data_IF_124594243455
#
_entry.id   IF_124594243455
#
_cell.length_a   1.000
_cell.length_b   1.000
_cell.length_c   1.000
_cell.angle_alpha   90.00
_cell.angle_beta   90.00
_cell.angle_gamma   90.00
#
_symmetry.space_group_name_H-M   'P 1'
#
loop_
_entity.id
_entity.type
_entity.pdbx_description
1 polymer ?
#
# COMPACT_ATOMS: atom_id res chain seq x y z
N UNK A 1 21.66 12.84 82.74
CA UNK A 1 21.24 13.89 81.60
C UNK A 1 21.06 12.39 80.94
N UNK A 2 20.08 12.35 80.54
CA UNK A 2 19.56 11.83 79.11
C UNK A 2 19.78 11.80 77.79
N UNK A 3 20.24 11.39 77.06
CA UNK A 3 20.59 11.44 75.30
C UNK A 3 19.30 10.73 75.43
N UNK A 4 18.65 12.17 73.93
CA UNK A 4 17.18 11.65 73.70
C UNK A 4 17.59 11.26 72.46
N UNK A 5 17.90 10.00 71.39
CA UNK A 5 17.81 9.92 70.31
C UNK A 5 16.96 10.12 69.76
N UNK A 6 17.25 11.24 68.56
CA UNK A 6 15.96 11.04 66.96
C UNK A 6 16.25 10.33 66.84
N UNK A 7 15.06 9.25 66.90
CA UNK A 7 14.35 8.31 65.66
C UNK A 7 13.33 8.75 64.59
N UNK A 8 13.09 10.35 64.43
CA UNK A 8 12.59 10.64 63.48
C UNK A 8 13.16 11.04 61.89
N UNK A 9 14.67 10.34 61.41
CA UNK A 9 15.13 10.85 60.10
C UNK A 9 14.96 9.57 59.65
N UNK A 10 14.84 8.53 60.12
CA UNK A 10 15.30 7.13 59.61
C UNK A 10 13.48 6.70 58.56
N UNK A 11 12.54 7.13 59.08
CA UNK A 11 11.40 6.28 58.58
C UNK A 11 10.76 7.20 57.18
N UNK A 12 11.13 8.12 57.23
CA UNK A 12 10.75 9.67 56.17
C UNK A 12 12.05 9.54 55.26
N UNK A 13 13.14 9.07 55.43
CA UNK A 13 13.76 8.65 54.31
C UNK A 13 13.51 7.30 53.68
N UNK A 14 13.00 6.20 54.17
CA UNK A 14 12.74 4.77 53.81
C UNK A 14 11.59 5.15 52.90
N UNK A 15 10.10 5.96 53.26
CA UNK A 15 8.82 6.44 52.27
C UNK A 15 9.17 7.40 51.22
N UNK A 16 10.41 8.00 51.38
CA UNK A 16 10.78 8.66 49.79
C UNK A 16 11.30 8.02 49.61
N UNK A 17 12.38 7.16 49.37
CA UNK A 17 13.03 6.08 48.60
C UNK A 17 12.58 5.08 48.26
N UNK A 18 11.14 4.47 48.68
CA UNK A 18 10.63 3.87 48.19
C UNK A 18 9.60 4.31 47.10
N UNK A 19 8.81 5.63 47.33
CA UNK A 19 8.14 6.35 46.16
C UNK A 19 8.72 6.74 45.04
N UNK A 20 10.13 7.09 45.26
CA UNK A 20 10.75 6.92 43.97
C UNK A 20 11.28 5.65 43.48
N UNK A 21 11.32 4.78 43.97
CA UNK A 21 11.45 3.74 42.69
C UNK A 21 9.94 3.08 42.41
N UNK A 22 8.82 3.26 42.72
CA UNK A 22 7.63 2.91 42.06
C UNK A 22 7.36 3.73 41.20
N UNK A 23 8.09 4.97 40.82
CA UNK A 23 8.13 6.09 39.98
C UNK A 23 8.53 5.49 38.60
N UNK A 24 9.92 4.89 39.12
CA UNK A 24 10.83 4.52 38.03
C UNK A 24 10.19 3.06 37.02
N UNK A 25 9.71 2.52 37.81
CA UNK A 25 9.23 1.40 37.10
C UNK A 25 7.60 1.39 36.56
N UNK A 26 7.04 2.79 36.28
CA UNK A 26 5.68 3.30 35.48
C UNK A 26 6.35 3.92 34.54
N UNK A 27 7.38 4.03 34.02
CA UNK A 27 8.39 4.94 32.89
C UNK A 27 8.88 3.87 31.17
N UNK A 28 8.38 2.31 32.12
CA UNK A 28 9.08 1.31 30.45
C UNK A 28 7.87 1.37 29.52
N UNK A 29 8.63 1.68 28.70
CA UNK A 29 8.03 1.74 27.67
C UNK A 29 7.14 0.82 27.05
N UNK A 30 5.59 0.95 26.97
CA UNK A 30 4.95 0.23 27.25
C UNK A 30 5.05 -0.93 25.48
N UNK A 31 5.44 -2.46 25.14
CA UNK A 31 5.67 -2.99 24.00
C UNK A 31 4.30 -2.63 23.33
N UNK A 32 4.76 -2.30 21.73
CA UNK A 32 4.05 -2.21 20.93
C UNK A 32 2.93 -2.67 20.67
N UNK A 33 2.11 -2.45 19.86
CA UNK A 33 0.77 -3.71 19.54
C UNK A 33 1.38 -4.56 18.54
N UNK A 34 0.69 -5.88 18.51
CA UNK A 34 1.06 -6.02 17.05
C UNK A 34 0.59 -5.33 15.94
N UNK A 35 -0.61 -4.55 16.34
CA UNK A 35 -1.31 -3.58 15.12
C UNK A 35 -0.01 -2.38 14.36
N UNK A 36 0.65 -1.85 15.37
CA UNK A 36 1.46 -1.06 15.54
C UNK A 36 2.76 -1.80 14.86
N UNK A 37 3.31 -2.27 15.06
CA UNK A 37 4.19 -3.75 14.52
C UNK A 37 4.09 -4.03 13.20
N UNK A 38 3.21 -4.29 12.68
CA UNK A 38 2.67 -4.43 11.19
C UNK A 38 2.59 -3.03 10.19
N UNK A 39 2.91 -1.89 10.76
CA UNK A 39 3.00 -0.91 10.28
C UNK A 39 5.16 -0.66 10.34
N UNK A 40 5.35 -0.59 11.75
CA UNK A 40 6.88 -0.48 12.04
C UNK A 40 7.29 -1.55 11.88
N UNK A 41 7.45 -2.53 11.98
CA UNK A 41 8.25 -3.55 11.96
C UNK A 41 7.23 -5.33 11.03
N UNK A 42 6.99 -5.01 10.16
CA UNK A 42 6.03 -5.72 9.45
C UNK A 42 6.87 -7.47 9.22
N UNK A 43 7.93 -7.16 9.00
CA UNK A 43 9.30 -8.36 8.96
C UNK A 43 8.40 -9.54 10.16
N UNK A 44 9.08 -8.08 10.90
CA UNK A 44 8.80 -9.48 12.76
C UNK A 44 7.31 -9.67 13.23
N UNK A 45 6.11 -8.81 12.47
CA UNK A 45 5.08 -9.72 12.67
C UNK A 45 4.77 -10.87 11.66
N UNK A 46 5.56 -11.02 10.33
CA UNK A 46 5.26 -12.01 9.75
C UNK A 46 6.20 -13.39 10.22
N UNK A 47 6.85 -12.91 10.82
CA UNK A 47 7.59 -14.02 11.33
C UNK A 47 7.25 -15.26 12.12
N UNK A 48 6.22 -14.59 12.28
CA UNK A 48 4.67 -15.41 13.63
C UNK A 48 3.76 -15.85 12.90
N UNK A 49 3.97 -15.73 11.45
CA UNK A 49 2.81 -15.79 10.49
C UNK A 49 1.97 -17.11 11.69
N UNK A 50 2.68 -18.60 11.62
CA UNK A 50 2.12 -19.66 11.89
C UNK A 50 1.76 -20.11 13.13
N UNK A 51 2.52 -19.38 14.13
CA UNK A 51 1.71 -19.02 15.83
C UNK A 51 0.65 -18.32 15.52
N UNK A 52 0.60 -17.13 14.99
CA UNK A 52 -0.93 -16.25 14.73
C UNK A 52 -1.87 -16.82 14.25
N UNK A 53 -1.52 -17.59 13.07
CA UNK A 53 -2.99 -18.09 12.73
C UNK A 53 -3.17 -19.52 13.57
N UNK A 54 -2.41 -20.06 14.46
CA UNK A 54 -2.77 -21.19 14.96
C UNK A 54 -3.40 -20.81 16.21
N UNK A 55 -3.46 -19.89 16.67
CA UNK A 55 -3.87 -19.39 17.82
C UNK A 55 -5.55 -19.18 17.81
N UNK A 56 -6.29 -19.16 18.58
CA UNK A 56 -8.05 -19.51 18.59
C UNK A 56 -8.75 -18.86 17.50
N UNK A 57 -9.34 -19.98 17.46
CA UNK A 57 -10.45 -19.21 16.49
C UNK A 57 -11.38 -18.45 16.10
N UNK A 58 -11.84 -17.29 17.01
CA UNK A 58 -12.20 -16.41 17.33
C UNK A 58 -11.35 -15.22 17.39
N UNK A 59 -10.14 -14.98 17.40
CA UNK A 59 -9.26 -14.29 16.97
C UNK A 59 -8.44 -13.92 15.77
N UNK A 60 -8.78 -15.27 14.49
CA UNK A 60 -8.50 -15.53 13.33
C UNK A 60 -8.31 -14.50 12.69
N UNK A 61 -9.94 -13.52 13.02
CA UNK A 61 -9.98 -12.60 11.70
C UNK A 61 -8.98 -11.12 11.98
N UNK A 62 -8.65 -10.89 13.26
CA UNK A 62 -7.65 -9.72 13.87
C UNK A 62 -6.34 -10.36 13.42
N UNK A 63 -6.02 -11.49 13.55
CA UNK A 63 -4.47 -11.52 13.43
C UNK A 63 -4.45 -11.75 11.32
N UNK A 64 -5.52 -12.40 10.59
CA UNK A 64 -5.41 -12.32 9.24
C UNK A 64 -5.73 -10.94 8.60
N UNK A 65 -6.20 -9.50 9.29
CA UNK A 65 -6.08 -8.32 9.10
C UNK A 65 -5.13 -7.80 9.65
N UNK A 66 -3.82 -8.19 10.67
CA UNK A 66 -2.73 -7.26 11.26
C UNK A 66 -1.43 -8.27 10.43
N UNK A 67 -2.06 -9.35 9.81
CA UNK A 67 -0.74 -9.75 8.94
C UNK A 67 -0.87 -9.28 7.31
N UNK A 68 -2.14 -9.38 6.95
CA UNK A 68 -2.58 -8.57 5.61
C UNK A 68 -1.47 -7.80 5.43
N UNK A 69 -2.04 -6.31 6.96
CA UNK A 69 -1.01 -5.13 6.58
C UNK A 69 -0.11 -5.33 6.73
N UNK A 70 0.97 -6.39 7.49
CA UNK A 70 2.29 -6.50 7.48
C UNK A 70 2.79 -6.69 6.10
N UNK A 71 2.23 -7.90 5.66
CA UNK A 71 2.86 -8.28 3.82
C UNK A 71 2.58 -7.24 3.34
N UNK A 72 1.39 -6.49 3.52
CA UNK A 72 1.10 -4.76 2.21
C UNK A 72 2.45 -4.07 2.62
N UNK A 73 2.76 -3.76 3.64
CA UNK A 73 3.82 -2.82 4.02
C UNK A 73 5.43 -3.25 3.51
N UNK A 74 5.45 -4.78 3.58
CA UNK A 74 6.42 -5.27 2.93
C UNK A 74 6.54 -4.69 1.57
N UNK A 75 5.45 -5.45 1.01
CA UNK A 75 5.37 -4.90 -0.56
C UNK A 75 5.32 -3.87 -1.32
N UNK A 76 4.74 -2.74 -0.74
CA UNK A 76 5.38 -1.46 -0.94
C UNK A 76 6.73 -1.22 -0.45
N UNK A 77 7.26 -1.42 0.34
CA UNK A 77 8.52 -1.30 0.66
C UNK A 77 9.39 -1.91 -0.49
N UNK A 78 9.36 -2.74 -0.82
CA UNK A 78 10.00 -3.43 -2.21
C UNK A 78 9.49 -3.06 -3.39
N UNK A 79 8.03 -2.53 -3.54
CA UNK A 79 7.75 -1.73 -5.07
C UNK A 79 8.81 -0.14 -4.70
N UNK A 80 8.91 0.45 -3.47
CA UNK A 80 9.53 1.36 -3.34
C UNK A 80 11.35 0.94 -3.64
N UNK A 81 11.65 -0.12 -3.31
CA UNK A 81 13.39 -0.32 -3.74
C UNK A 81 13.48 -0.89 -5.03
N UNK A 82 12.00 -0.73 -6.33
CA UNK A 82 12.58 -1.49 -7.10
C UNK A 82 12.06 -2.62 -7.66
N UNK A 83 11.79 -3.63 -5.80
CA UNK A 83 12.37 -5.16 -6.01
C UNK A 83 10.34 -5.15 -6.28
N UNK A 84 9.99 -5.44 -7.68
CA UNK A 84 9.20 -6.05 -7.93
C UNK A 84 8.58 -7.50 -7.76
N UNK A 85 9.53 -8.36 -8.01
CA UNK A 85 9.23 -9.67 -7.95
C UNK A 85 9.09 -10.03 -5.83
N UNK A 86 9.76 -9.75 -5.50
CA UNK A 86 9.35 -9.61 -3.76
C UNK A 86 7.55 -9.15 -3.75
N UNK A 87 7.30 -7.67 -4.15
CA UNK A 87 6.13 -6.97 -4.25
C UNK A 87 4.96 -8.11 -4.42
N UNK A 88 5.22 -8.41 -5.45
CA UNK A 88 4.08 -9.44 -6.13
C UNK A 88 4.03 -10.82 -5.09
N UNK A 89 4.90 -11.52 -4.67
CA UNK A 89 4.95 -12.68 -3.79
C UNK A 89 3.92 -11.99 -2.69
N UNK A 90 4.43 -10.92 -1.88
CA UNK A 90 3.65 -10.68 -0.52
C UNK A 90 2.52 -10.29 -0.74
N UNK A 91 2.00 -9.55 -1.72
CA UNK A 91 0.77 -9.59 -2.16
C UNK A 91 0.06 -10.76 -2.32
N UNK A 92 0.63 -11.68 -3.16
CA UNK A 92 0.27 -12.94 -3.33
C UNK A 92 -0.28 -13.74 -1.73
N UNK A 93 0.90 -13.92 -0.64
CA UNK A 93 0.50 -14.18 0.55
C UNK A 93 -0.85 -13.30 1.17
N UNK A 94 -0.97 -11.86 0.83
CA UNK A 94 -2.21 -11.36 1.66
C UNK A 94 -3.11 -12.55 0.97
N UNK A 95 -3.34 -12.75 -0.54
CA UNK A 95 -4.71 -13.20 -0.81
C UNK A 95 -4.85 -14.32 -0.61
N UNK A 96 -3.78 -15.64 -0.34
CA UNK A 96 -4.05 -16.82 0.13
C UNK A 96 -4.12 -16.75 1.49
N UNK A 97 -4.10 -15.78 2.76
CA UNK A 97 -4.54 -15.78 3.95
C UNK A 97 -5.85 -14.72 4.23
N UNK A 98 -6.13 -14.06 3.34
CA UNK A 98 -7.20 -13.30 3.09
C UNK A 98 -7.62 -13.12 1.48
N UNK A 99 -8.24 -13.76 0.78
CA UNK A 99 -8.90 -13.84 -0.61
C UNK A 99 -9.99 -12.59 -0.85
N UNK A 100 -10.23 -12.24 -0.13
CA UNK A 100 -11.14 -10.83 -0.48
C UNK A 100 -10.94 -9.11 -0.16
N UNK A 101 -9.12 -9.69 0.15
CA UNK A 101 -8.26 -8.37 0.08
C UNK A 101 -8.19 -7.38 -0.53
N UNK A 102 -9.48 -6.13 -1.16
CA UNK A 102 -9.50 -5.51 -1.96
C UNK A 102 -7.97 -4.87 -2.53
N UNK A 103 -7.50 -4.16 -1.40
CA UNK A 103 -6.01 -3.74 -1.36
C UNK A 103 -4.71 -4.64 -2.14
N UNK A 104 -5.34 -6.10 -1.72
CA UNK A 104 -3.80 -6.61 -1.89
C UNK A 104 -4.11 -7.11 -3.52
N UNK A 105 -5.43 -6.72 -3.74
CA UNK A 105 -5.37 -7.80 -5.31
C UNK A 105 -5.66 -6.41 -6.71
N UNK A 106 -6.09 -5.24 -5.85
CA UNK A 106 -5.34 -4.12 -6.71
C UNK A 106 -4.28 -3.98 -7.14
N UNK A 107 -3.24 -3.97 -5.75
CA UNK A 107 -1.79 -3.83 -6.45
C UNK A 107 -1.96 -4.94 -7.14
N UNK A 108 -1.61 -5.85 -7.14
CA UNK A 108 -1.50 -6.98 -8.12
C UNK A 108 -1.63 -7.08 -9.31
N UNK A 109 -2.79 -6.58 -9.31
CA UNK A 109 -3.21 -6.17 -11.05
C UNK A 109 -2.92 -5.50 -11.32
N UNK A 110 -2.33 -4.05 -10.05
CA UNK A 110 -1.63 -2.93 -11.67
C UNK A 110 0.03 -3.34 -11.64
N UNK A 111 0.66 -4.53 -10.78
CA UNK A 111 2.08 -4.72 -11.38
C UNK A 111 1.89 -6.38 -12.56
N UNK A 112 1.02 -6.82 -12.51
CA UNK A 112 0.71 -7.70 -13.52
C UNK A 112 0.57 -7.30 -14.91
N UNK A 113 -0.51 -5.57 -14.93
CA UNK A 113 -0.69 -4.74 -16.19
C UNK A 113 0.38 -3.81 -16.33
N UNK A 114 1.28 -3.82 -15.32
CA UNK A 114 2.76 -2.89 -15.82
C UNK A 114 3.68 -3.74 -16.25
N UNK A 115 3.76 -5.11 -15.73
CA UNK A 115 4.44 -6.18 -16.56
C UNK A 115 4.05 -6.27 -17.69
N UNK A 116 3.11 -6.89 -18.30
CA UNK A 116 2.25 -6.74 -19.99
C UNK A 116 2.95 -5.81 -20.26
N UNK A 117 2.53 -4.17 -19.75
CA UNK A 117 2.90 -2.85 -20.10
C UNK A 117 4.21 -2.87 -20.90
N UNK A 118 5.67 -3.51 -20.02
CA UNK A 118 7.07 -3.11 -20.33
C UNK A 118 7.03 -3.62 -21.87
N UNK A 119 6.21 -5.41 -21.30
CA UNK A 119 6.94 -6.33 -22.86
C UNK A 119 6.56 -5.43 -24.14
N UNK A 120 5.40 -4.71 -23.91
CA UNK A 120 5.02 -3.18 -25.31
C UNK A 120 4.85 -4.01 -26.88
N UNK A 121 4.47 -5.86 -26.57
CA UNK A 121 3.83 -6.40 -28.08
C UNK A 121 2.54 -5.78 -27.96
N UNK A 122 1.83 -5.84 -28.93
CA UNK A 122 0.31 -5.58 -29.31
C UNK A 122 -0.46 -6.34 -28.52
N UNK A 123 0.12 -7.87 -28.32
CA UNK A 123 -1.22 -8.38 -27.62
C UNK A 123 -0.67 -8.74 -25.96
N UNK A 124 0.07 -7.84 -25.64
CA UNK A 124 0.61 -7.62 -24.06
C UNK A 124 -0.15 -6.25 -24.00
N UNK A 125 -0.06 -5.89 -25.03
CA UNK A 125 -0.52 -4.01 -24.35
C UNK A 125 -2.05 -4.63 -24.26
N UNK A 126 -2.94 -5.56 -25.30
CA UNK A 126 -4.26 -5.83 -24.66
C UNK A 126 -4.30 -6.17 -23.58
N UNK A 127 -3.61 -7.30 -23.31
CA UNK A 127 -3.52 -8.24 -21.78
C UNK A 127 -3.14 -6.60 -20.57
N UNK A 128 -2.70 -5.78 -21.27
CA UNK A 128 -2.12 -4.90 -19.56
C UNK A 128 -3.71 -4.37 -19.48
N UNK A 129 -4.18 -3.60 -20.76
CA UNK A 129 -5.58 -3.07 -21.24
C UNK A 129 -6.84 -3.67 -20.18
N UNK A 130 -7.15 -4.84 -20.40
CA UNK A 130 -7.75 -5.75 -19.05
C UNK A 130 -7.71 -5.94 -18.16
N UNK A 131 -6.43 -6.18 -18.03
CA UNK A 131 -5.08 -6.48 -16.21
C UNK A 131 -5.97 -5.37 -16.06
N UNK A 132 -5.52 -3.78 -16.17
CA UNK A 132 -5.93 -2.52 -16.09
C UNK A 132 -7.32 -2.07 -15.55
N UNK A 133 -8.29 -2.78 -16.54
CA UNK A 133 -9.95 -2.56 -16.21
C UNK A 133 -10.16 -3.64 -14.93
N UNK A 134 -9.56 -4.54 -14.81
CA UNK A 134 -10.23 -5.54 -13.84
C UNK A 134 -9.80 -4.44 -12.66
N UNK A 135 -8.84 -3.98 -12.25
CA UNK A 135 -8.01 -3.07 -11.19
C UNK A 135 -8.52 -2.09 -11.40
N UNK A 136 -9.16 -0.92 -12.51
CA UNK A 136 -9.92 0.30 -11.73
C UNK A 136 -11.44 -0.47 -11.43
N UNK A 137 -11.66 -1.49 -11.55
CA UNK A 137 -12.67 -2.25 -11.15
C UNK A 137 -13.05 -2.07 -9.48
N UNK A 138 -12.32 -2.77 -8.99
CA UNK A 138 -11.59 -2.94 -7.61
C UNK A 138 -11.63 -1.49 -6.69
N UNK A 139 -11.02 -0.67 -7.48
CA UNK A 139 -11.12 0.90 -6.98
C UNK A 139 -11.33 1.73 -7.58
N UNK A 140 -12.24 2.10 -7.72
CA UNK A 140 -13.15 3.14 -8.60
C UNK A 140 -12.79 4.68 -8.53
N UNK A 141 -12.06 5.16 -7.06
CA UNK A 141 -12.30 6.38 -7.29
C UNK A 141 -10.47 6.59 -7.16
N UNK A 142 -9.50 5.60 -7.47
CA UNK A 142 -7.96 5.58 -8.03
C UNK A 142 -8.01 5.27 -9.50
N UNK A 143 -7.35 6.96 -10.16
CA UNK A 143 -7.37 7.20 -11.34
C UNK A 143 -5.90 6.51 -11.78
N UNK A 144 -5.08 5.95 -11.12
CA UNK A 144 -3.87 4.81 -11.68
C UNK A 144 -4.22 4.02 -12.73
N UNK A 145 -5.30 2.91 -12.51
CA UNK A 145 -5.46 1.74 -13.68
C UNK A 145 -6.11 2.23 -14.56
N UNK A 146 -6.91 3.48 -14.70
CA UNK A 146 -7.05 4.71 -15.77
C UNK A 146 -5.99 4.91 -16.41
N UNK A 147 -5.00 5.81 -16.03
CA UNK A 147 -4.16 6.11 -16.65
C UNK A 147 -3.38 5.24 -17.31
N UNK A 148 -2.86 3.89 -16.98
CA UNK A 148 -2.06 2.80 -17.23
C UNK A 148 -2.92 2.41 -18.77
N UNK A 149 -4.31 2.41 -18.50
CA UNK A 149 -5.10 1.65 -19.59
C UNK A 149 -4.98 3.16 -20.90
N UNK A 150 -4.93 4.29 -20.90
CA UNK A 150 -4.71 5.44 -21.41
C UNK A 150 -2.94 5.25 -22.33
N UNK A 151 -1.98 4.84 -20.93
CA UNK A 151 -0.70 4.84 -21.85
C UNK A 151 -0.75 3.79 -22.48
N UNK A 152 -1.77 2.52 -22.06
CA UNK A 152 -1.31 1.21 -23.41
C UNK A 152 -1.97 1.25 -24.45
N UNK A 153 -2.94 2.09 -24.52
CA UNK A 153 -3.77 2.20 -25.91
C UNK A 153 -3.01 3.34 -26.34
N UNK A 154 -2.24 4.18 -25.91
CA UNK A 154 -0.94 4.61 -26.73
C UNK A 154 -0.11 4.56 -27.34
N UNK A 155 0.63 3.61 -26.78
CA UNK A 155 1.40 2.82 -27.04
C UNK A 155 1.31 1.37 -27.66
N UNK A 156 -0.01 0.99 -28.05
CA UNK A 156 -0.12 -0.22 -28.87
C UNK A 156 -1.12 0.32 -30.30
N UNK A 157 -1.33 1.72 -30.42
CA UNK A 157 -1.86 2.15 -31.51
C UNK A 157 -2.00 3.44 -30.86
N UNK A 158 -1.57 4.76 -31.32
CA UNK A 158 -1.46 6.30 -31.09
C UNK A 158 -2.93 6.89 -31.75
N UNK A 159 -3.77 5.85 -32.94
CA UNK A 159 -4.47 5.96 -33.62
C UNK A 159 -6.10 5.97 -32.93
N UNK A 160 -6.20 5.45 -32.35
CA UNK A 160 -7.12 5.45 -31.19
C UNK A 160 -7.75 6.51 -30.31
N UNK A 161 -7.41 7.84 -30.86
CA UNK A 161 -7.94 8.98 -30.45
C UNK A 161 -8.74 8.85 -29.22
N UNK A 162 -9.97 8.96 -29.59
CA UNK A 162 -11.19 8.55 -28.51
C UNK A 162 -11.02 7.61 -27.26
N UNK A 163 -10.23 6.62 -27.46
CA UNK A 163 -10.00 5.43 -26.26
C UNK A 163 -9.05 5.94 -25.54
N UNK A 164 -7.95 6.63 -26.27
CA UNK A 164 -6.83 7.10 -25.62
C UNK A 164 -7.26 8.64 -24.50
N UNK A 165 -7.91 9.42 -25.24
CA UNK A 165 -9.01 10.46 -24.50
C UNK A 165 -10.15 10.40 -23.62
N UNK A 166 -10.63 9.14 -23.80
CA UNK A 166 -11.25 8.90 -22.41
C UNK A 166 -10.82 8.48 -21.84
N UNK A 167 -9.85 7.59 -22.05
CA UNK A 167 -8.88 7.14 -20.34
C UNK A 167 -8.41 7.49 -19.69
N UNK A 168 -7.68 8.94 -20.17
CA UNK A 168 -6.83 9.73 -19.82
C UNK A 168 -8.27 10.76 -18.79
N UNK A 169 -9.35 11.03 -19.05
CA UNK A 169 -10.27 12.11 -18.67
C UNK A 169 -10.84 11.11 -17.56
N UNK A 170 -11.21 10.04 -17.61
CA UNK A 170 -11.37 8.77 -16.69
C UNK A 170 -10.61 9.21 -15.76
N UNK A 171 -9.21 8.89 -16.08
CA UNK A 171 -8.08 8.91 -15.01
C UNK A 171 -8.15 10.39 -14.35
N UNK A 172 -8.12 11.08 -14.90
CA UNK A 172 -8.25 12.60 -14.45
C UNK A 172 -9.18 12.86 -13.55
N UNK A 173 -10.46 12.44 -13.64
CA UNK A 173 -11.52 12.82 -12.98
C UNK A 173 -11.41 12.15 -11.61
N UNK A 174 -10.79 10.44 -11.13
CA UNK A 174 -10.15 10.38 -9.87
C UNK A 174 -8.69 10.80 -9.15
N UNK A 175 -8.87 10.68 -8.11
CA UNK A 175 -7.66 10.49 -7.23
C UNK A 175 -5.93 9.71 -7.85
N UNK A 176 -5.33 11.03 -8.42
CA UNK A 176 -4.32 10.79 -9.32
C UNK A 176 -3.09 11.57 -8.97
N UNK A 177 -2.08 10.48 -8.02
CA UNK A 177 -0.97 11.53 -8.29
C UNK A 177 -0.20 12.54 -9.02
N UNK A 178 -0.04 13.55 -8.13
CA UNK A 178 0.57 14.77 -9.02
C UNK A 178 1.53 14.33 -10.94
N UNK A 179 2.80 13.48 -10.40
CA UNK A 179 3.57 13.76 -11.14
C UNK A 179 2.93 12.98 -12.62
N UNK A 180 1.78 11.84 -12.14
CA UNK A 180 0.86 11.22 -13.12
C UNK A 180 -0.64 11.87 -13.83
N UNK A 181 -0.98 12.85 -12.87
CA UNK A 181 -2.33 14.02 -13.54
C UNK A 181 -1.15 14.99 -14.37
N UNK A 182 0.03 15.58 -14.05
CA UNK A 182 0.69 16.54 -15.60
C UNK A 182 1.35 15.66 -16.55
N UNK A 183 1.25 14.35 -16.37
CA UNK A 183 1.80 13.57 -18.02
C UNK A 183 0.18 13.45 -18.36
N UNK A 184 -0.90 13.01 -17.73
CA UNK A 184 -1.82 12.52 -17.84
C UNK A 184 -2.34 14.07 -19.02
N UNK A 185 -2.30 15.05 -18.72
CA UNK A 185 -2.95 16.22 -18.89
C UNK A 185 -2.66 16.50 -20.42
N UNK A 186 -1.32 16.49 -20.53
CA UNK A 186 -0.06 16.84 -21.39
C UNK A 186 -0.42 15.76 -22.65
N UNK A 187 -0.38 14.53 -22.33
CA UNK A 187 -0.65 13.32 -23.41
C UNK A 187 -2.28 13.91 -23.59
N UNK A 188 -2.93 13.67 -22.77
CA UNK A 188 -4.68 13.90 -23.46
C UNK A 188 -4.27 15.01 -24.53
N UNK A 189 -3.93 16.47 -23.78
CA UNK A 189 -3.98 17.69 -25.00
C UNK A 189 -2.99 17.25 -26.25
N UNK A 190 -1.93 16.30 -26.15
CA UNK A 190 -1.21 15.64 -27.49
C UNK A 190 -2.51 15.02 -28.33
N UNK A 191 -3.15 13.73 -27.38
CA UNK A 191 -3.87 13.45 -28.15
C UNK A 191 -5.05 14.21 -29.06
N UNK A 192 -5.42 15.26 -28.62
CA UNK A 192 -6.76 15.76 -28.87
C UNK A 192 -6.27 16.67 -30.46
N UNK A 193 -4.65 17.37 -29.80
CA UNK A 193 -4.09 17.71 -31.18
C UNK A 193 -4.03 16.94 -32.65
N UNK A 194 -3.79 15.38 -32.22
CA UNK A 194 -3.56 14.46 -32.98
C UNK A 194 -4.58 14.18 -34.07
N UNK A 195 -5.94 13.85 -32.72
CA UNK A 195 -7.09 13.22 -33.05
C UNK A 195 -7.42 14.70 -34.35
N UNK A 196 -7.60 15.90 -33.93
CA UNK A 196 -7.79 17.10 -34.94
C UNK A 196 -7.10 17.25 -35.99
N UNK A 197 -5.40 17.08 -36.25
CA UNK A 197 -4.83 16.82 -37.68
C UNK A 197 -5.90 16.10 -38.04
N UNK A 198 -5.58 14.44 -37.96
CA UNK A 198 -6.06 13.43 -38.35
C UNK A 198 -7.52 13.55 -39.39
N UNK A 199 -8.37 14.25 -38.27
CA UNK A 199 -9.54 14.24 -39.21
C UNK A 199 -10.31 15.50 -39.91
N UNK A 200 -8.96 16.80 -39.99
CA UNK A 200 -8.48 17.67 -41.16
C UNK A 200 -7.93 16.86 -42.06
N UNK A 201 -7.42 15.86 -42.27
CA UNK A 201 -6.46 15.03 -43.59
C UNK A 201 -7.69 14.69 -44.18
N UNK A 202 -8.67 14.09 -43.46
CA UNK A 202 -9.64 13.52 -44.90
C UNK A 202 -10.94 14.11 -44.66
N UNK A 203 -10.52 15.26 -44.40
CA UNK A 203 -11.83 15.79 -45.13
C UNK A 203 -11.43 17.06 -46.73
#
# INVERSE_FOLDING_TARGET
>A
MKDKVNYFNSATFIVSATIFLIILESCAPSKPSLKKLSITEPERVVSKQDSLLSLSKERRPEFVAILSTAHINIARKAENSGNRETALKEYKKVLAIDPQNKTARYELLLLEGLTLYKKGSKPALWDAIEIFSKASMINQEDGVASYWIAKSYEKKDNKDFDLIIEAYEDSLSKALPEKLRQDAEVSKDTAYKKKKTFDNFWK
#
